data_IF_564222325428
#
_entry.id   IF_564222325428
#
_cell.length_a   1.000
_cell.length_b   1.000
_cell.length_c   1.000
_cell.angle_alpha   90.00
_cell.angle_beta   90.00
_cell.angle_gamma   90.00
#
_symmetry.space_group_name_H-M   'P 1'
#
loop_
_entity.id
_entity.type
_entity.pdbx_description
1 polymer ?
#
# COMPACT_ATOMS: atom_id res chain seq x y z
N UNK A 1 -11.93 -12.59 57.46
CA UNK A 1 -11.71 -13.05 58.96
C UNK A 1 -11.17 -14.43 58.44
N UNK A 2 -10.10 -14.36 58.77
CA UNK A 2 -9.18 -14.90 60.34
C UNK A 2 -9.46 -16.06 60.76
N UNK A 3 -8.24 -16.45 61.20
CA UNK A 3 -7.40 -17.97 61.81
C UNK A 3 -7.10 -19.27 61.38
N UNK A 4 -6.17 -19.50 60.79
CA UNK A 4 -4.75 -19.93 61.42
C UNK A 4 -5.12 -21.36 62.22
N UNK A 5 -4.03 -22.08 61.83
CA UNK A 5 -3.07 -23.08 62.73
C UNK A 5 -3.19 -24.32 62.90
N UNK A 6 -2.24 -25.37 62.62
CA UNK A 6 -1.58 -26.74 63.49
C UNK A 6 -2.23 -27.88 62.76
N UNK A 7 -1.35 -29.08 62.69
CA UNK A 7 0.03 -29.40 62.86
C UNK A 7 0.10 -30.93 62.96
N UNK A 8 1.42 -31.24 62.86
CA UNK A 8 1.46 -32.92 62.51
C UNK A 8 1.04 -34.04 61.58
N UNK A 9 2.15 -34.90 60.73
CA UNK A 9 3.24 -35.84 61.20
C UNK A 9 2.37 -37.09 61.39
N UNK A 10 2.35 -38.07 60.62
CA UNK A 10 2.57 -39.62 60.81
C UNK A 10 3.47 -39.82 59.29
N UNK A 11 4.80 -40.42 59.58
CA UNK A 11 5.61 -41.45 58.36
C UNK A 11 4.93 -42.58 58.92
N UNK A 12 5.65 -43.33 57.70
CA UNK A 12 6.50 -44.21 57.89
C UNK A 12 6.25 -45.64 56.73
N UNK A 13 7.17 -46.53 56.06
CA UNK A 13 8.36 -46.59 56.28
C UNK A 13 9.34 -46.21 54.24
N UNK A 14 10.61 -46.11 54.89
CA UNK A 14 11.50 -46.32 54.78
C UNK A 14 12.39 -48.02 54.27
N UNK A 15 12.50 -47.68 53.06
CA UNK A 15 13.48 -48.68 52.44
C UNK A 15 14.89 -48.29 52.19
N UNK A 16 15.78 -48.48 52.98
CA UNK A 16 17.17 -48.12 52.81
C UNK A 16 17.77 -48.79 51.77
N UNK A 17 18.43 -48.33 50.67
CA UNK A 17 18.90 -49.28 49.74
C UNK A 17 20.41 -47.83 49.31
N UNK A 18 21.29 -48.35 49.97
CA UNK A 18 22.74 -47.66 50.08
C UNK A 18 23.28 -48.33 48.58
N UNK A 19 23.63 -47.53 48.10
CA UNK A 19 24.18 -47.10 46.55
C UNK A 19 25.50 -46.30 46.72
N UNK A 20 26.84 -47.09 46.85
CA UNK A 20 28.22 -46.23 47.22
C UNK A 20 28.39 -45.41 45.58
N UNK A 21 28.34 -44.36 45.45
CA UNK A 21 29.08 -43.68 44.22
C UNK A 21 30.03 -42.34 44.70
N UNK A 22 30.67 -43.02 44.60
CA UNK A 22 32.70 -42.34 44.33
C UNK A 22 32.46 -41.34 43.99
N UNK A 23 33.18 -40.32 44.99
CA UNK A 23 32.48 -38.53 45.03
C UNK A 23 34.03 -38.08 43.75
N UNK A 24 33.38 -37.43 42.20
CA UNK A 24 34.73 -36.59 42.00
C UNK A 24 34.13 -35.12 42.56
N UNK A 25 34.81 -34.73 43.18
CA UNK A 25 34.80 -32.96 43.99
C UNK A 25 35.32 -32.25 42.69
N UNK A 26 34.28 -32.19 41.28
CA UNK A 26 34.44 -30.77 40.40
C UNK A 26 34.25 -29.54 41.05
N UNK A 27 35.85 -28.65 40.86
CA UNK A 27 36.34 -27.69 41.55
C UNK A 27 34.59 -26.52 41.23
N UNK A 28 34.34 -25.40 42.29
CA UNK A 28 33.10 -24.76 41.89
C UNK A 28 33.31 -23.72 40.66
N UNK A 29 34.36 -23.21 40.57
CA UNK A 29 34.55 -22.48 39.28
C UNK A 29 34.67 -23.33 37.93
N UNK A 30 34.13 -23.99 37.95
CA UNK A 30 33.94 -24.92 36.87
C UNK A 30 32.80 -25.50 36.75
N UNK A 31 31.42 -25.66 37.93
CA UNK A 31 30.10 -25.36 37.78
C UNK A 31 29.72 -24.06 37.20
N UNK A 32 29.96 -23.28 37.76
CA UNK A 32 29.96 -21.45 37.41
C UNK A 32 30.09 -21.39 36.36
N UNK A 33 31.49 -21.48 35.43
CA UNK A 33 31.02 -21.43 33.65
C UNK A 33 30.36 -22.09 33.04
N UNK A 34 30.19 -23.65 33.84
CA UNK A 34 28.84 -24.12 32.76
C UNK A 34 27.70 -23.43 32.78
N UNK A 35 26.79 -22.89 33.99
CA UNK A 35 26.08 -22.32 34.11
C UNK A 35 26.15 -20.39 33.32
N UNK A 36 27.08 -20.18 33.42
CA UNK A 36 27.03 -18.92 32.15
C UNK A 36 27.08 -19.32 31.04
N UNK A 37 27.85 -20.31 30.34
CA UNK A 37 28.30 -20.80 28.92
C UNK A 37 26.33 -21.31 28.74
N UNK A 38 25.59 -22.19 29.48
CA UNK A 38 24.03 -22.52 29.01
C UNK A 38 23.12 -21.64 29.47
N UNK A 39 23.78 -20.13 29.65
CA UNK A 39 22.70 -19.16 29.94
C UNK A 39 22.82 -18.09 28.03
N UNK A 40 24.01 -18.00 28.11
CA UNK A 40 24.41 -17.42 27.11
C UNK A 40 24.31 -18.05 25.91
N UNK A 41 23.98 -19.36 26.01
CA UNK A 41 24.04 -19.80 25.01
C UNK A 41 21.91 -20.10 24.63
N UNK A 42 21.30 -19.88 25.38
CA UNK A 42 20.03 -19.92 25.39
C UNK A 42 19.53 -18.33 24.98
N UNK A 43 20.09 -17.75 25.84
CA UNK A 43 19.84 -15.93 25.72
C UNK A 43 19.93 -15.84 24.09
N UNK A 44 21.49 -16.56 23.13
CA UNK A 44 21.92 -16.18 22.04
C UNK A 44 20.49 -17.29 21.00
N UNK A 45 19.70 -18.03 21.33
CA UNK A 45 19.16 -19.21 20.94
C UNK A 45 17.53 -17.80 20.56
N UNK A 46 17.44 -17.03 21.40
CA UNK A 46 16.14 -16.14 21.71
C UNK A 46 16.36 -14.98 20.92
N UNK A 47 17.42 -14.73 20.15
CA UNK A 47 18.03 -13.52 19.65
C UNK A 47 18.02 -13.81 17.70
N UNK A 48 18.16 -15.27 17.61
CA UNK A 48 17.97 -15.42 16.40
C UNK A 48 17.08 -14.95 15.65
N UNK A 49 16.41 -14.11 14.36
CA UNK A 49 15.43 -13.66 14.15
C UNK A 49 14.60 -15.02 13.38
N UNK A 50 13.12 -14.74 13.66
CA UNK A 50 12.42 -15.82 12.84
C UNK A 50 12.80 -15.29 11.74
N UNK A 51 13.15 -16.12 10.86
CA UNK A 51 13.24 -16.67 9.50
C UNK A 51 11.78 -17.28 9.01
N UNK A 52 11.03 -16.64 8.65
CA UNK A 52 9.60 -16.80 8.29
C UNK A 52 10.06 -17.05 6.74
N UNK A 53 9.71 -18.50 6.67
CA UNK A 53 9.34 -18.92 5.37
C UNK A 53 8.36 -18.39 4.88
N UNK A 54 8.40 -18.13 3.75
CA UNK A 54 7.25 -17.42 2.85
C UNK A 54 6.40 -18.80 2.31
N UNK A 55 5.62 -19.23 3.10
CA UNK A 55 4.97 -20.44 1.87
C UNK A 55 4.35 -19.50 1.03
N UNK A 56 4.02 -19.89 -0.31
CA UNK A 56 3.71 -19.58 -1.34
C UNK A 56 1.88 -19.47 -1.45
N UNK A 57 1.76 -20.82 -1.04
CA UNK A 57 0.63 -21.14 -1.31
C UNK A 57 -0.78 -20.39 -0.11
N UNK A 58 -0.55 -19.66 0.73
CA UNK A 58 -1.64 -19.30 1.44
C UNK A 58 -2.06 -17.40 1.14
N UNK A 59 -3.15 -17.42 1.23
CA UNK A 59 -3.82 -15.81 1.25
C UNK A 59 -3.32 -15.36 2.41
N UNK A 60 -2.18 -14.09 2.42
CA UNK A 60 -1.48 -13.78 2.66
C UNK A 60 -2.64 -12.57 3.76
N UNK A 61 -2.63 -12.82 5.17
CA UNK A 61 -3.48 -12.29 5.97
C UNK A 61 -3.39 -10.53 6.03
N UNK A 62 -3.88 -9.46 5.74
CA UNK A 62 -3.42 -8.31 5.28
C UNK A 62 -2.80 -8.24 6.74
N UNK A 63 -1.62 -7.36 6.64
CA UNK A 63 -1.46 -6.51 7.67
C UNK A 63 -2.26 -5.28 8.25
N UNK A 64 -1.93 -5.22 9.81
CA UNK A 64 -2.88 -4.18 10.12
C UNK A 64 -2.64 -2.60 9.58
N UNK A 65 -1.28 -1.94 8.79
CA UNK A 65 -1.66 -1.22 7.98
C UNK A 65 -2.64 -1.47 6.88
N UNK A 66 -2.66 -2.56 6.31
CA UNK A 66 -3.73 -2.87 4.96
C UNK A 66 -5.04 -3.03 5.18
N UNK A 67 -5.56 -3.00 6.38
CA UNK A 67 -7.06 -3.01 6.99
C UNK A 67 -6.94 -1.60 7.36
N UNK A 68 -6.02 -0.57 8.40
CA UNK A 68 -6.35 0.53 8.02
C UNK A 68 -6.18 1.78 6.68
N UNK A 69 -5.44 1.20 5.86
CA UNK A 69 -5.08 1.70 4.61
C UNK A 69 -6.72 2.18 3.88
N UNK A 70 -6.83 0.71 3.73
CA UNK A 70 -7.98 -0.17 3.32
C UNK A 70 -9.85 1.32 3.70
N UNK A 71 -9.88 1.38 5.17
CA UNK A 71 -10.54 1.91 5.76
C UNK A 71 -10.59 3.62 5.35
N UNK A 72 -9.86 4.18 5.16
CA UNK A 72 -8.71 5.67 4.71
C UNK A 72 -9.50 5.32 3.29
N UNK A 73 -9.02 4.35 2.64
CA UNK A 73 -9.59 4.44 0.78
C UNK A 73 -10.68 4.13 0.78
N UNK A 74 -11.76 3.10 1.44
CA UNK A 74 -13.36 3.53 1.85
C UNK A 74 -13.73 5.00 2.28
N UNK A 75 -13.28 5.42 3.12
CA UNK A 75 -13.77 6.87 3.25
C UNK A 75 -13.36 8.03 2.48
N UNK A 76 -12.46 7.97 1.34
CA UNK A 76 -12.32 8.78 0.73
C UNK A 76 -12.82 8.55 -0.63
N UNK A 77 -13.35 6.93 -1.01
CA UNK A 77 -14.38 6.69 -2.27
C UNK A 77 -15.93 7.52 -1.56
N UNK A 78 -16.17 7.27 -0.28
CA UNK A 78 -17.55 7.54 -0.08
C UNK A 78 -17.63 9.32 -0.14
N UNK A 79 -16.49 10.12 0.46
CA UNK A 79 -16.37 11.60 0.12
C UNK A 79 -16.68 11.45 -1.13
N UNK A 80 -15.90 11.44 -2.04
CA UNK A 80 -15.91 11.27 -3.90
C UNK A 80 -17.34 11.13 -4.13
N UNK A 81 -17.37 10.07 -4.04
CA UNK A 81 -19.25 9.66 -4.75
C UNK A 81 -19.73 10.95 -4.23
N UNK A 82 -19.85 11.94 -2.83
CA UNK A 82 -20.99 12.48 -2.83
C UNK A 82 -20.62 13.78 -3.75
N UNK A 83 -19.28 14.25 -3.90
CA UNK A 83 -18.95 15.28 -4.89
C UNK A 83 -19.12 15.04 -6.14
N UNK A 84 -18.63 14.14 -6.72
CA UNK A 84 -19.48 13.72 -8.18
C UNK A 84 -20.44 13.89 -8.57
N UNK A 85 -21.01 13.33 -7.39
CA UNK A 85 -22.69 13.31 -7.49
C UNK A 85 -23.18 14.84 -7.70
N UNK A 86 -22.32 15.60 -7.01
CA UNK A 86 -22.73 17.20 -7.10
C UNK A 86 -22.56 17.69 -8.29
N UNK A 87 -21.40 17.46 -8.96
CA UNK A 87 -20.44 18.40 -10.22
C UNK A 87 -20.84 17.25 -11.50
N UNK A 88 -21.22 16.15 -11.52
CA UNK A 88 -20.94 14.78 -12.53
C UNK A 88 -22.42 13.97 -12.48
N UNK A 89 -23.35 14.12 -11.78
CA UNK A 89 -24.58 13.29 -11.71
C UNK A 89 -25.28 13.34 -13.09
N UNK A 90 -24.95 14.08 -13.59
CA UNK A 90 -25.91 14.79 -15.05
C UNK A 90 -25.02 13.44 -16.36
N UNK A 91 -24.26 13.05 -15.96
CA UNK A 91 -23.77 11.77 -16.86
C UNK A 91 -23.34 11.06 -16.21
N UNK A 92 -24.12 10.39 -15.50
CA UNK A 92 -24.14 8.67 -14.38
C UNK A 92 -26.04 8.55 -14.53
N UNK A 93 -25.93 7.59 -14.71
CA UNK A 93 -27.19 6.80 -14.57
C UNK A 93 -27.82 6.63 -13.12
N UNK A 94 -26.97 6.20 -12.24
CA UNK A 94 -26.91 5.93 -10.72
C UNK A 94 -25.06 6.16 -10.61
N UNK A 95 -25.30 7.17 -10.02
CA UNK A 95 -24.05 7.87 -8.84
C UNK A 95 -23.39 6.70 -8.09
N UNK A 96 -24.36 5.97 -7.22
CA UNK A 96 -23.90 4.91 -6.04
C UNK A 96 -23.73 4.10 -6.50
N UNK A 97 -24.49 3.58 -7.44
CA UNK A 97 -24.09 1.90 -8.03
C UNK A 97 -22.37 1.86 -8.90
N UNK A 98 -22.48 2.94 -9.98
CA UNK A 98 -21.27 2.81 -10.93
C UNK A 98 -19.98 3.72 -10.34
N UNK A 99 -20.24 4.14 -8.83
CA UNK A 99 -19.13 4.47 -8.24
C UNK A 99 -18.82 2.84 -7.38
N UNK A 100 -19.85 2.61 -6.63
CA UNK A 100 -19.68 1.25 -5.81
C UNK A 100 -19.17 -0.12 -6.76
N UNK A 101 -19.52 0.09 -8.02
CA UNK A 101 -18.87 -0.81 -8.97
C UNK A 101 -17.39 -0.81 -9.15
N UNK A 102 -17.02 0.61 -9.22
CA UNK A 102 -16.02 0.78 -9.42
C UNK A 102 -14.84 1.01 -8.24
N UNK A 103 -15.12 1.44 -6.74
CA UNK A 103 -14.41 1.34 -5.89
C UNK A 103 -14.49 0.86 -4.43
N UNK A 104 -15.58 -0.35 -4.75
CA UNK A 104 -15.82 -1.55 -4.03
C UNK A 104 -14.64 -2.60 -3.74
N UNK A 105 -13.10 -2.28 -3.35
CA UNK A 105 -12.08 -3.02 -3.08
C UNK A 105 -12.22 -4.33 -2.26
N UNK A 106 -13.65 -4.38 -1.52
CA UNK A 106 -13.50 -5.43 -0.74
C UNK A 106 -13.06 -6.81 -1.02
N UNK A 107 -12.07 -7.65 -0.60
CA UNK A 107 -11.52 -8.68 -0.81
C UNK A 107 -10.56 -8.73 -2.18
N UNK A 108 -10.37 -7.88 -2.95
CA UNK A 108 -9.39 -7.10 -4.26
C UNK A 108 -8.26 -6.37 -3.46
N UNK A 109 -7.57 -6.11 -2.15
CA UNK A 109 -6.83 -5.60 -1.99
C UNK A 109 -5.43 -6.10 -2.01
N UNK A 110 -4.86 -6.88 -2.67
CA UNK A 110 -4.12 -7.35 -2.70
C UNK A 110 -2.36 -6.58 -3.33
N UNK A 111 -3.14 -5.21 -4.08
CA UNK A 111 -3.12 -4.20 -5.26
C UNK A 111 -1.83 -3.09 -3.78
N UNK A 112 -2.86 -3.18 -2.71
CA UNK A 112 -2.68 -2.52 -1.49
C UNK A 112 -1.44 -3.20 -0.55
N UNK A 113 -1.47 -4.30 -0.22
CA UNK A 113 -0.47 -5.25 -0.12
C UNK A 113 0.49 -5.32 -0.43
N UNK A 114 0.70 -5.35 -2.04
CA UNK A 114 2.09 -4.94 -3.03
C UNK A 114 2.48 -3.92 -2.65
N UNK A 115 1.90 -2.61 -2.36
CA UNK A 115 2.53 -1.07 -2.50
C UNK A 115 2.79 -1.29 -0.89
N UNK A 116 1.97 -1.59 -0.12
CA UNK A 116 2.43 -1.33 1.23
C UNK A 116 4.13 -2.42 1.69
N UNK A 117 4.53 -3.31 0.75
CA UNK A 117 5.63 -4.03 0.88
C UNK A 117 7.07 -3.28 0.22
N UNK A 118 6.41 -2.49 -0.94
CA UNK A 118 7.23 -1.73 -1.37
C UNK A 118 7.63 -0.50 -0.77
N UNK A 119 6.73 -0.17 0.00
CA UNK A 119 6.63 1.69 0.30
C UNK A 119 6.67 1.41 1.43
N UNK A 120 6.24 0.62 2.15
CA UNK A 120 5.83 1.17 3.72
C UNK A 120 4.29 1.53 3.67
N UNK A 121 3.65 2.29 4.71
CA UNK A 121 2.54 3.46 4.96
C UNK A 121 2.80 4.70 3.94
N UNK A 122 1.79 4.34 2.76
CA UNK A 122 1.79 5.26 1.77
C UNK A 122 0.85 6.07 1.59
N UNK A 123 -0.01 6.51 3.09
CA UNK A 123 -1.45 7.36 3.12
C UNK A 123 -0.89 8.59 2.73
N UNK A 124 0.07 8.99 3.29
CA UNK A 124 0.76 10.52 3.03
C UNK A 124 0.61 10.81 1.67
N UNK A 125 0.77 9.97 0.91
CA UNK A 125 0.80 10.61 -0.74
C UNK A 125 -0.20 9.94 -1.49
N UNK A 126 -1.23 9.71 -0.76
CA UNK A 126 -2.58 9.47 -1.56
C UNK A 126 -3.20 10.58 -1.59
N UNK A 127 -4.18 10.76 -2.39
CA UNK A 127 -4.63 11.99 -3.08
C UNK A 127 -5.56 12.19 -2.04
N UNK A 128 -6.65 13.53 -1.52
CA UNK A 128 -7.22 13.94 -0.85
C UNK A 128 -8.22 14.25 -1.61
N UNK A 129 -9.65 14.42 -1.12
CA UNK A 129 -10.78 14.98 -2.01
C UNK A 129 -10.70 16.02 -3.05
N UNK A 130 -10.23 17.34 -2.40
CA UNK A 130 -9.46 18.08 -3.37
C UNK A 130 -9.13 18.08 -4.27
N UNK A 131 -7.78 17.23 -4.37
CA UNK A 131 -7.10 16.59 -5.08
C UNK A 131 -7.62 16.01 -6.19
N UNK A 132 -8.30 15.34 -5.73
CA UNK A 132 -8.65 14.35 -6.48
C UNK A 132 -9.92 15.14 -7.66
N UNK A 133 -10.55 15.87 -7.03
CA UNK A 133 -12.22 17.55 -7.26
C UNK A 133 -11.04 17.90 -8.51
N UNK A 134 -10.21 18.55 -8.00
CA UNK A 134 -8.93 19.36 -9.15
C UNK A 134 -8.68 18.58 -10.23
N UNK A 135 -8.49 17.29 -10.14
CA UNK A 135 -7.61 16.56 -11.38
C UNK A 135 -9.23 16.56 -12.37
N UNK A 136 -9.96 15.92 -11.57
CA UNK A 136 -11.25 15.67 -12.66
C UNK A 136 -12.39 17.30 -12.83
N UNK A 137 -11.69 17.88 -12.34
CA UNK A 137 -12.46 19.74 -12.88
C UNK A 137 -11.52 20.03 -14.04
N UNK A 138 -10.37 19.67 -14.68
CA UNK A 138 -9.30 19.78 -15.49
C UNK A 138 -9.71 19.42 -16.77
N UNK A 139 -10.87 18.29 -17.07
CA UNK A 139 -11.35 17.36 -18.03
C UNK A 139 -12.68 18.26 -18.24
N UNK A 140 -13.03 19.04 -17.45
CA UNK A 140 -15.01 19.76 -17.77
C UNK A 140 -14.01 21.16 -18.08
N UNK A 141 -13.05 21.71 -18.03
CA UNK A 141 -12.46 22.99 -18.15
C UNK A 141 -11.98 23.33 -19.15
N UNK A 142 -11.27 21.83 -20.11
CA UNK A 142 -10.39 22.23 -21.19
C UNK A 142 -11.43 21.41 -22.55
N UNK A 143 -12.54 21.37 -22.20
CA UNK A 143 -13.21 21.55 -23.92
C UNK A 143 -13.34 20.23 -25.02
N UNK A 144 -12.45 19.14 -24.78
CA UNK A 144 -12.46 18.39 -25.53
C UNK A 144 -11.13 18.68 -26.31
N UNK A 145 -9.80 19.54 -25.74
CA UNK A 145 -8.62 19.73 -26.02
C UNK A 145 -7.67 18.45 -25.15
N UNK A 146 -6.63 17.69 -26.65
CA UNK A 146 -6.60 16.06 -25.71
C UNK A 146 -4.97 16.36 -24.44
N UNK A 147 -5.39 17.24 -24.10
CA UNK A 147 -3.94 18.06 -23.10
C UNK A 147 -4.38 17.51 -21.74
N UNK A 148 -3.93 16.31 -21.31
CA UNK A 148 -4.12 16.03 -19.97
C UNK A 148 -3.49 16.52 -18.57
N UNK A 149 -2.91 17.77 -18.66
CA UNK A 149 -2.54 18.42 -17.88
C UNK A 149 -3.07 19.46 -16.63
N UNK A 150 -3.35 19.14 -15.62
CA UNK A 150 -3.67 19.46 -14.52
C UNK A 150 -3.26 20.99 -14.65
N UNK A 151 -4.14 21.84 -14.10
CA UNK A 151 -4.21 23.34 -13.68
C UNK A 151 -3.38 23.53 -13.21
N UNK A 152 -2.21 24.82 -13.18
CA UNK A 152 -1.39 25.14 -12.02
C UNK A 152 -1.58 25.27 -10.92
N UNK A 153 -1.20 24.46 -9.79
CA UNK A 153 -1.50 24.45 -8.35
C UNK A 153 -0.30 24.76 -7.46
N UNK A 154 -0.22 24.60 -6.10
CA UNK A 154 0.49 25.17 -5.31
C UNK A 154 1.50 24.31 -5.36
N UNK A 155 2.12 23.05 -5.53
CA UNK A 155 2.92 21.67 -5.57
C UNK A 155 3.44 22.17 -7.26
N UNK A 156 2.70 22.04 -8.04
CA UNK A 156 2.77 22.07 -9.74
C UNK A 156 3.07 23.64 -9.96
N UNK A 157 3.93 24.20 -10.30
CA UNK A 157 3.47 25.40 -10.95
C UNK A 157 4.99 25.99 -12.30
N UNK A 158 4.56 27.18 -12.40
CA UNK A 158 5.40 27.57 -13.32
C UNK A 158 7.37 28.07 -12.42
N UNK A 159 6.67 27.83 -11.08
CA UNK A 159 8.21 28.20 -10.18
C UNK A 159 8.22 27.27 -9.68
N UNK A 160 7.81 26.39 -9.04
CA UNK A 160 7.69 25.05 -8.60
C UNK A 160 7.58 23.96 -9.21
N UNK A 161 8.29 22.85 -9.65
CA UNK A 161 7.99 21.56 -10.09
C UNK A 161 9.51 20.71 -10.29
N UNK A 162 8.92 19.76 -9.18
CA UNK A 162 9.54 18.52 -8.21
C UNK A 162 9.06 17.07 -9.14
N UNK A 163 9.68 16.77 -8.58
CA UNK A 163 10.15 15.19 -9.57
C UNK A 163 7.82 14.51 -9.85
N UNK A 164 7.56 14.66 -8.28
CA UNK A 164 6.24 14.26 -8.25
C UNK A 164 5.50 14.71 -9.21
N UNK A 165 5.34 16.17 -9.59
CA UNK A 165 5.11 17.13 -10.80
C UNK A 165 5.62 15.70 -12.21
N UNK A 166 5.87 14.68 -12.20
CA UNK A 166 6.17 14.21 -12.97
C UNK A 166 5.46 13.25 -13.27
N UNK A 167 4.52 12.63 -14.90
CA UNK A 167 4.11 11.65 -14.91
C UNK A 167 3.95 10.43 -14.21
N UNK A 168 3.42 9.69 -13.15
CA UNK A 168 3.56 8.11 -12.82
C UNK A 168 4.48 8.54 -11.35
N UNK A 169 4.36 9.56 -10.85
CA UNK A 169 5.10 10.16 -9.68
C UNK A 169 4.13 10.76 -8.59
N UNK A 170 4.59 10.39 -7.33
CA UNK A 170 3.68 11.22 -6.14
C UNK A 170 4.91 11.36 -5.04
N UNK A 171 4.44 12.64 -4.20
CA UNK A 171 5.29 13.09 -3.23
C UNK A 171 4.48 12.53 -1.77
N UNK A 172 5.28 12.33 -0.63
CA UNK A 172 4.52 12.87 0.78
C UNK A 172 4.62 13.87 0.86
N UNK A 173 2.96 14.13 1.76
CA UNK A 173 3.03 15.27 2.62
C UNK A 173 3.90 15.57 3.68
N UNK A 174 4.30 16.96 3.64
CA UNK A 174 4.50 17.33 4.98
C UNK A 174 4.22 16.64 5.73
N UNK A 175 2.99 16.97 6.39
CA UNK A 175 2.05 16.75 7.60
C UNK A 175 1.10 15.34 7.32
N UNK A 176 0.55 14.40 8.32
CA UNK A 176 -0.22 13.30 8.19
C UNK A 176 -1.73 14.28 7.62
N UNK A 177 -2.09 13.26 6.59
CA UNK A 177 -3.78 13.33 6.18
C UNK A 177 -4.57 12.56 6.54
N UNK A 178 -5.41 12.83 6.87
CA UNK A 178 -6.58 12.23 7.38
C UNK A 178 -7.31 12.01 6.05
N UNK A 179 -7.37 10.89 5.01
CA UNK A 179 -7.93 10.79 3.23
C UNK A 179 -9.33 10.74 3.73
N UNK A 180 -10.20 10.62 5.01
CA UNK A 180 -11.83 10.50 5.40
C UNK A 180 -12.54 11.93 5.38
N UNK A 181 -11.72 13.04 5.45
CA UNK A 181 -12.29 14.07 6.09
C UNK A 181 -12.10 14.85 4.92
N UNK A 182 -13.55 15.73 4.79
CA UNK A 182 -13.31 16.76 3.21
C UNK A 182 -12.29 18.14 3.01
N UNK A 183 -11.28 17.45 2.68
CA UNK A 183 -10.07 18.62 2.73
C UNK A 183 -10.60 19.52 2.17
N UNK A 184 -10.52 20.37 1.60
CA UNK A 184 -11.32 21.83 0.79
C UNK A 184 -9.85 22.43 -0.09
N UNK A 185 -8.34 22.11 0.72
CA UNK A 185 -7.26 22.51 0.32
C UNK A 185 -6.49 21.68 -0.20
N UNK A 186 -5.77 21.95 -0.79
CA UNK A 186 -5.02 21.04 -2.22
C UNK A 186 -3.50 21.07 -1.05
N UNK A 187 -3.02 19.98 -0.18
CA UNK A 187 -1.95 20.11 0.70
C UNK A 187 -0.46 20.00 -0.10
N UNK A 188 0.47 20.67 0.95
CA UNK A 188 1.54 20.97 0.24
C UNK A 188 2.42 19.38 0.14
N UNK A 189 2.88 18.98 -0.99
CA UNK A 189 3.87 17.27 -1.27
C UNK A 189 4.92 17.70 -2.35
N UNK A 190 6.18 18.02 -1.21
CA UNK A 190 7.03 17.93 -2.15
C UNK A 190 8.39 17.30 -1.44
N UNK A 191 8.06 16.27 -0.53
CA UNK A 191 9.05 15.54 -0.19
C UNK A 191 8.91 14.00 0.11
N UNK A 192 9.93 13.25 -0.16
CA UNK A 192 10.53 11.50 -0.76
C UNK A 192 9.64 11.51 -1.51
N UNK A 193 9.76 12.30 -3.25
CA UNK A 193 8.44 12.34 -4.53
C UNK A 193 9.49 10.42 -4.66
N UNK A 194 8.32 9.76 -4.97
CA UNK A 194 8.60 8.42 -5.86
C UNK A 194 7.58 7.70 -6.77
N UNK A 195 8.53 6.91 -7.46
CA UNK A 195 6.97 6.55 -8.34
C UNK A 195 6.10 5.96 -8.05
N UNK A 196 4.86 5.74 -8.56
CA UNK A 196 3.61 5.30 -8.01
C UNK A 196 3.31 3.94 -8.01
N UNK A 197 2.71 3.42 -7.22
CA UNK A 197 2.53 1.56 -7.18
C UNK A 197 1.61 1.27 -8.34
N UNK A 198 1.62 -0.06 -8.80
CA UNK A 198 0.94 -0.87 -9.51
C UNK A 198 -0.24 -0.63 -8.55
N UNK A 199 -1.91 -0.89 -9.31
CA UNK A 199 -2.91 -0.66 -9.07
C UNK A 199 -3.68 0.94 -8.50
N UNK A 200 -2.22 1.51 -8.96
CA UNK A 200 -2.81 3.24 -8.55
C UNK A 200 -2.02 4.12 -9.65
N UNK A 201 -2.45 5.08 -10.00
CA UNK A 201 -2.00 5.83 -10.85
C UNK A 201 -1.63 7.27 -10.61
N UNK A 202 -0.77 8.57 -11.18
CA UNK A 202 -0.10 9.69 -10.47
C UNK A 202 -0.31 10.69 -11.92
N UNK A 203 -1.06 11.39 -11.95
CA UNK A 203 -1.41 12.44 -12.69
C UNK A 203 -0.02 13.32 -13.24
N UNK A 204 0.07 14.03 -14.24
CA UNK A 204 1.18 14.98 -14.20
C UNK A 204 0.87 16.16 -13.91
N UNK A 205 0.90 16.50 -13.25
CA UNK A 205 0.89 18.10 -12.50
C UNK A 205 0.25 18.13 -11.19
N UNK A 206 0.07 16.99 -10.95
CA UNK A 206 -0.54 16.35 -9.33
C UNK A 206 0.42 15.28 -8.43
N UNK A 207 0.75 15.62 -7.60
CA UNK A 207 2.18 15.44 -6.66
C UNK A 207 1.82 14.18 -5.19
N UNK A 208 0.14 13.40 -6.13
CA UNK A 208 0.01 12.48 -4.76
C UNK A 208 -0.88 11.25 -6.15
N UNK A 209 -1.40 10.50 -5.43
CA UNK A 209 -1.63 8.75 -5.80
C UNK A 209 -3.25 8.56 -5.71
N UNK A 210 -3.60 8.22 -6.89
CA UNK A 210 -5.37 7.80 -6.89
C UNK A 210 -5.45 6.25 -7.43
N UNK A 211 -6.19 5.66 -6.59
CA UNK A 211 -6.36 4.31 -6.79
C UNK A 211 -7.27 4.58 -8.23
N UNK A 212 -6.34 2.70 -8.67
CA UNK A 212 -7.15 2.69 -9.96
C UNK A 212 -8.82 2.32 -9.62
N UNK A 213 -9.74 2.73 -10.87
CA UNK A 213 -10.96 2.20 -10.47
C UNK A 213 -10.92 0.32 -11.38
N UNK A 214 -12.18 -0.14 -10.22
CA UNK A 214 -12.06 -1.91 -10.84
C UNK A 214 -12.61 -1.68 -12.53
N UNK A 215 -12.14 -3.05 -13.00
CA UNK A 215 -12.44 -2.95 -14.58
C UNK A 215 -11.63 -1.90 -15.25
N UNK A 216 -10.29 -1.15 -14.19
CA UNK A 216 -9.59 -1.13 -15.00
C UNK A 216 -8.09 -1.85 -14.73
N UNK A 217 -7.08 -2.01 -15.45
CA UNK A 217 -5.34 -2.78 -15.29
C UNK A 217 -4.67 -1.81 -14.99
N UNK A 218 -3.88 -0.92 -13.85
CA UNK A 218 -3.11 -0.29 -14.25
C UNK A 218 -1.28 -1.15 -13.26
N UNK A 219 -0.62 -2.05 -14.39
CA UNK A 219 0.61 -2.04 -14.11
C UNK A 219 1.56 -1.44 -13.97
N UNK A 220 2.82 -1.87 -13.78
CA UNK A 220 3.87 -0.97 -13.21
C UNK A 220 4.14 -0.42 -14.78
N UNK A 221 4.90 0.61 -15.62
CA UNK A 221 5.12 1.26 -16.72
C UNK A 221 6.69 0.66 -16.44
N UNK A 222 7.13 0.10 -17.56
CA UNK A 222 8.58 0.04 -18.13
C UNK A 222 9.01 0.81 -19.03
N UNK A 223 10.66 1.15 -18.77
CA UNK A 223 10.72 1.53 -19.82
C UNK A 223 11.27 1.69 -21.11
N UNK A 224 10.85 1.87 -22.03
CA UNK A 224 11.06 1.37 -23.60
C UNK A 224 12.42 2.04 -24.04
N UNK A 225 13.48 1.46 -23.85
CA UNK A 225 14.87 1.72 -24.43
C UNK A 225 15.29 2.17 -25.86
N UNK A 226 14.62 1.83 -26.30
CA UNK A 226 14.19 2.07 -28.05
C UNK A 226 13.44 3.57 -28.19
N UNK A 227 12.27 3.74 -27.25
CA UNK A 227 11.48 4.95 -28.08
C UNK A 227 11.43 5.86 -26.73
N UNK A 228 11.65 5.66 -25.64
CA UNK A 228 12.58 6.51 -24.32
C UNK A 228 11.00 6.76 -23.68
N UNK A 229 9.93 5.56 -23.69
CA UNK A 229 8.59 6.03 -23.17
C UNK A 229 8.16 5.35 -22.54
N UNK A 230 7.14 4.93 -20.90
CA UNK A 230 7.09 4.25 -20.52
C UNK A 230 6.12 3.43 -20.83
N UNK A 231 5.91 2.13 -21.28
CA UNK A 231 4.94 1.21 -21.80
C UNK A 231 4.13 0.89 -20.53
N UNK A 232 2.76 0.85 -20.40
CA UNK A 232 2.02 1.12 -21.47
C UNK A 232 1.01 2.69 -21.83
N UNK A 233 2.01 3.57 -20.61
CA UNK A 233 1.13 4.63 -20.66
C UNK A 233 1.63 5.73 -21.51
N UNK A 234 3.16 5.28 -22.34
CA UNK A 234 3.24 6.60 -23.43
C UNK A 234 3.89 7.63 -23.01
N UNK A 235 4.24 7.91 -21.22
CA UNK A 235 4.54 9.01 -20.93
C UNK A 235 6.44 9.16 -20.90
N UNK A 236 7.16 10.28 -21.12
CA UNK A 236 8.33 10.58 -21.36
C UNK A 236 8.76 10.45 -19.61
N UNK A 237 9.78 10.15 -19.60
CA UNK A 237 10.57 10.43 -18.30
C UNK A 237 11.47 11.64 -18.43
N UNK A 238 11.70 12.79 -17.51
CA UNK A 238 12.72 13.68 -17.96
C UNK A 238 13.84 13.68 -18.18
N UNK A 239 14.12 14.39 -19.50
CA UNK A 239 15.64 14.05 -19.81
C UNK A 239 17.06 14.64 -18.75
N UNK A 240 17.52 13.99 -18.64
CA UNK A 240 18.82 14.26 -17.89
C UNK A 240 18.65 13.77 -16.63
N UNK A 241 17.46 13.09 -16.01
CA UNK A 241 17.30 12.73 -14.64
C UNK A 241 17.61 11.46 -14.16
N UNK A 242 18.80 11.01 -13.59
CA UNK A 242 19.15 9.61 -13.68
C UNK A 242 18.38 8.72 -12.51
N UNK A 243 17.99 9.86 -12.00
CA UNK A 243 17.38 9.11 -10.70
C UNK A 243 15.63 9.09 -10.96
N UNK A 244 15.31 9.21 -12.12
CA UNK A 244 13.96 8.98 -12.41
C UNK A 244 13.56 7.72 -13.28
N UNK A 245 12.71 7.33 -13.09
CA UNK A 245 11.88 5.65 -13.79
C UNK A 245 10.54 6.24 -14.17
N UNK A 246 9.95 4.96 -14.42
CA UNK A 246 9.03 4.93 -14.97
C UNK A 246 7.59 4.49 -13.47
N UNK A 247 6.95 4.90 -13.18
CA UNK A 247 5.50 4.90 -12.38
C UNK A 247 4.46 4.36 -13.20
N UNK A 248 3.49 4.14 -12.42
CA UNK A 248 2.43 3.56 -12.84
C UNK A 248 1.87 4.95 -13.41
N UNK A 249 0.43 4.04 -13.92
CA UNK A 249 -0.31 5.23 -15.01
C UNK A 249 -0.17 6.37 -14.84
N UNK A 250 -0.66 7.75 -15.46
CA UNK A 250 -0.67 8.91 -15.31
C UNK A 250 -1.45 9.86 -15.64
N UNK A 251 -2.67 9.26 -16.50
CA UNK A 251 -4.45 9.52 -16.45
C UNK A 251 -4.87 8.75 -16.36
N UNK A 252 -6.63 9.20 -15.98
CA UNK A 252 -7.24 8.46 -15.75
C UNK A 252 -8.24 8.65 -17.29
N UNK A 253 -7.67 7.61 -18.08
CA UNK A 253 -8.24 7.89 -19.68
C UNK A 253 -9.45 7.19 -19.78
N UNK A 254 -10.82 7.75 -20.52
CA UNK A 254 -11.75 7.81 -20.96
C UNK A 254 -11.76 6.53 -22.40
N UNK A 255 -13.01 5.91 -22.66
CA UNK A 255 -12.92 4.43 -23.36
C UNK A 255 -12.57 5.14 -24.85
N UNK A 256 -12.84 6.53 -25.26
CA UNK A 256 -12.53 7.13 -26.45
C UNK A 256 -11.28 7.60 -27.27
N UNK A 257 -10.02 7.53 -26.05
CA UNK A 257 -9.03 8.28 -26.45
C UNK A 257 -7.46 8.25 -25.92
N UNK A 258 -7.79 6.94 -25.06
CA UNK A 258 -6.48 5.31 -24.61
C UNK A 258 -7.04 4.69 -23.67
N UNK A 259 -6.71 3.37 -24.61
CA UNK A 259 -7.16 1.86 -24.08
C UNK A 259 -6.08 1.47 -23.12
N UNK A 260 -5.36 1.99 -22.48
CA UNK A 260 -4.45 1.84 -21.84
C UNK A 260 -4.72 1.52 -19.93
N UNK A 261 -6.04 1.64 -19.81
CA UNK A 261 -6.39 1.35 -18.40
C UNK A 261 -7.46 1.02 -18.58
N UNK A 262 -8.17 0.44 -19.18
CA UNK A 262 -9.44 -0.34 -19.32
C UNK A 262 -8.99 -1.71 -19.93
N UNK A 263 -9.19 -2.70 -19.36
CA UNK A 263 -9.12 -3.76 -19.66
C UNK A 263 -9.42 -4.08 -21.23
N UNK A 264 -8.36 -4.48 -22.14
CA UNK A 264 -8.38 -4.93 -23.10
C UNK A 264 -9.56 -6.00 -23.56
N UNK A 265 -10.50 -5.80 -24.97
CA UNK A 265 -12.06 -6.22 -25.54
C UNK A 265 -11.00 -8.24 -25.45
N UNK A 266 -12.49 -9.06 -24.74
CA UNK A 266 -11.63 -10.05 -24.29
C UNK A 266 -11.33 -10.40 -23.29
N UNK A 267 -11.18 -9.30 -22.44
CA UNK A 267 -10.35 -9.75 -21.06
C UNK A 267 -11.38 -8.73 -20.17
N UNK A 268 -11.23 -9.06 -18.64
CA UNK A 268 -12.01 -8.43 -17.79
C UNK A 268 -11.19 -7.91 -16.55
N UNK A 269 -10.93 -7.13 -15.68
CA UNK A 269 -10.19 -6.90 -14.71
C UNK A 269 -10.76 -6.79 -13.51
N UNK A 270 -10.86 -7.42 -12.62
CA UNK A 270 -11.36 -8.51 -11.49
C UNK A 270 -10.40 -7.45 -10.22
N UNK A 271 -9.36 -6.67 -10.12
CA UNK A 271 -8.94 -5.77 -9.30
C UNK A 271 -7.90 -5.13 -10.30
N UNK A 272 -7.30 -4.11 -9.83
CA UNK A 272 -6.39 -2.94 -10.89
C UNK A 272 -5.04 -3.55 -10.76
N UNK A 273 -4.83 -4.71 -11.19
CA UNK A 273 -3.31 -5.43 -11.01
C UNK A 273 -3.93 -6.57 -11.88
N UNK A 274 -4.98 -6.70 -11.83
CA UNK A 274 -5.43 -8.00 -12.45
C UNK A 274 -6.00 -8.36 -13.78
N UNK A 275 -5.85 -8.98 -14.68
CA UNK A 275 -6.23 -9.20 -15.90
C UNK A 275 -6.77 -10.94 -16.02
N UNK A 276 -8.08 -11.00 -16.74
CA UNK A 276 -8.53 -12.21 -17.16
C UNK A 276 -9.04 -12.55 -18.52
N UNK A 277 -8.87 -13.77 -19.25
CA UNK A 277 -9.31 -13.47 -20.47
C UNK A 277 -10.87 -13.81 -20.23
N UNK A 278 -12.14 -13.04 -21.12
CA UNK A 278 -13.19 -13.79 -21.09
C UNK A 278 -13.02 -14.88 -21.21
N UNK A 279 -14.44 -16.37 -20.89
CA UNK A 279 -14.65 -17.61 -21.26
C UNK A 279 -15.15 -17.20 -23.01
N UNK A 280 -15.01 -18.70 -24.03
CA UNK A 280 -15.62 -18.43 -25.45
C UNK A 280 -16.46 -17.96 -25.28
N UNK A 281 -17.39 -16.88 -25.92
CA UNK A 281 -18.77 -16.31 -26.25
C UNK A 281 -19.31 -15.52 -25.57
N UNK A 282 -18.69 -14.70 -24.73
CA UNK A 282 -17.99 -13.10 -24.17
C UNK A 282 -18.08 -12.32 -25.36
#
# INVERSE_FOLDING_TARGET
MAHYALLHDQAIPSQDVTMEMNGMMMKASLVSHILFLSIFTFTSLLLLPQIQCADKDKPLAPSLYTEEIYKELEGLTITLTRNIKEDLGFCIKDVNKDWEEAFDFKGKLDFVDACVKQKGDFRDRMCTTAEIRYYFQSFFLQQGTSASYVKPNINCNLTSWGSGCEPGWSCSAAERIDLKNDIKDIPSRIDDCQPCCEGFFCPQGLTCMITCPLGSYCPLAKLNPITGVCDPYSYQIPAGETNHTCGSADIWSGVVNNSNIFCSPGSYCPSPTSKVSCDKGY
#
